data_IF_385372270023
#
_entry.id   IF_385372270023
#
_cell.length_a   1.000
_cell.length_b   1.000
_cell.length_c   1.000
_cell.angle_alpha   90.00
_cell.angle_beta   90.00
_cell.angle_gamma   90.00
#
_symmetry.space_group_name_H-M   'P 1'
#
loop_
_entity.id
_entity.type
_entity.pdbx_description
1 polymer ?
#
# COMPACT_ATOMS: atom_id res chain seq x y z
N UNK A 1 -26.49 -0.47 8.81
CA UNK A 1 -24.97 0.06 7.77
C UNK A 1 -24.97 0.98 7.04
N UNK A 2 -24.14 2.01 7.05
CA UNK A 2 -23.91 2.79 6.13
C UNK A 2 -22.25 2.66 5.62
N UNK A 3 -22.03 3.34 3.97
CA UNK A 3 -20.85 3.88 4.07
C UNK A 3 -20.36 4.81 4.55
N UNK A 4 -18.87 4.18 5.23
CA UNK A 4 -17.91 5.36 5.71
C UNK A 4 -17.28 6.57 4.71
N UNK A 5 -16.95 7.40 5.40
CA UNK A 5 -16.19 8.78 4.47
C UNK A 5 -14.73 8.36 4.58
N UNK A 6 -14.42 7.31 4.91
CA UNK A 6 -13.42 6.68 4.97
C UNK A 6 -13.00 5.30 4.33
N UNK A 7 -11.95 4.86 3.21
CA UNK A 7 -11.30 3.50 3.07
C UNK A 7 -10.55 2.58 4.05
N UNK A 8 -10.11 1.72 3.71
CA UNK A 8 -9.24 0.99 3.85
C UNK A 8 -8.03 1.13 2.74
N UNK A 9 -7.01 1.42 3.15
CA UNK A 9 -5.69 1.11 1.56
C UNK A 9 -4.82 0.21 2.29
N UNK A 10 -4.53 -0.85 1.59
CA UNK A 10 -3.76 -1.84 1.57
C UNK A 10 -2.65 -1.56 0.23
N UNK A 11 -1.08 -1.99 0.25
CA UNK A 11 0.06 -2.32 -0.24
C UNK A 11 0.68 -3.24 0.31
N UNK A 12 1.27 -4.02 -0.54
CA UNK A 12 2.02 -4.84 -0.61
C UNK A 12 3.57 -3.92 -1.03
N UNK A 13 4.72 -4.20 -0.33
CA UNK A 13 6.32 -3.84 -0.31
C UNK A 13 7.13 -4.29 -0.09
N UNK A 14 8.02 -4.41 -0.34
CA UNK A 14 9.57 -5.28 0.11
C UNK A 14 9.69 -4.59 1.64
N UNK A 15 9.85 -5.33 2.56
CA UNK A 15 10.68 -5.04 3.76
C UNK A 15 11.46 -3.53 3.80
N UNK A 16 12.58 -3.80 2.92
CA UNK A 16 13.63 -2.57 2.80
C UNK A 16 12.88 -1.46 2.17
N UNK A 17 11.60 -1.30 1.65
CA UNK A 17 10.97 0.12 1.44
C UNK A 17 10.02 0.20 2.39
N UNK A 18 9.30 -0.40 3.09
CA UNK A 18 8.45 -0.99 4.08
C UNK A 18 8.04 0.72 4.71
N UNK A 19 9.07 1.53 5.01
CA UNK A 19 9.02 2.29 6.02
C UNK A 19 8.85 3.88 5.18
N UNK A 20 10.05 3.51 3.86
CA UNK A 20 9.81 4.86 3.19
C UNK A 20 7.93 5.03 2.03
N UNK A 21 7.58 3.69 2.17
CA UNK A 21 6.30 3.91 1.66
C UNK A 21 5.03 4.36 2.89
N UNK A 22 5.34 3.61 4.25
CA UNK A 22 4.34 4.50 5.49
C UNK A 22 4.39 5.93 5.48
N UNK A 23 5.74 6.33 5.81
CA UNK A 23 5.66 7.92 5.26
C UNK A 23 5.24 8.55 4.80
N UNK A 24 5.32 7.81 3.64
CA UNK A 24 4.63 9.09 2.55
C UNK A 24 3.28 8.48 2.29
N UNK A 25 2.59 7.68 2.92
CA UNK A 25 1.49 7.85 2.69
C UNK A 25 0.65 8.39 4.14
N UNK A 26 1.75 8.47 5.50
CA UNK A 26 1.37 9.63 6.32
C UNK A 26 1.48 11.37 6.11
N UNK A 27 2.42 11.41 5.04
CA UNK A 27 2.65 12.61 4.72
C UNK A 27 1.64 12.71 3.83
N UNK A 28 1.15 11.89 3.00
CA UNK A 28 -0.07 12.57 1.97
C UNK A 28 -1.50 12.81 2.38
N UNK A 29 -1.73 12.39 4.66
CA UNK A 29 -2.60 12.50 5.11
C UNK A 29 -3.68 11.04 5.28
N UNK A 30 -2.58 10.22 4.80
CA UNK A 30 -3.55 8.15 5.46
C UNK A 30 -3.38 8.42 6.96
N UNK A 31 -4.16 8.08 7.60
CA UNK A 31 -3.70 6.83 8.93
C UNK A 31 -3.94 8.34 9.89
N UNK A 32 -5.19 9.34 9.40
CA UNK A 32 -5.10 10.10 10.85
C UNK A 32 -6.81 9.40 11.53
N UNK A 33 -6.74 9.36 12.66
CA UNK A 33 -7.79 9.14 13.43
C UNK A 33 -7.97 9.68 14.85
N UNK A 34 -8.65 10.73 14.94
CA UNK A 34 -9.11 11.37 15.98
C UNK A 34 -7.61 12.22 16.27
N UNK A 35 -7.07 12.01 16.89
CA UNK A 35 -5.39 13.12 17.40
C UNK A 35 -4.58 12.27 17.23
N UNK A 36 -4.45 11.16 16.12
CA UNK A 36 -3.19 10.34 15.91
C UNK A 36 -3.14 10.70 14.30
N UNK A 37 -1.69 10.59 14.12
CA UNK A 37 -1.47 10.55 12.72
C UNK A 37 -0.49 9.56 12.33
N UNK A 38 -0.32 9.03 10.99
CA UNK A 38 0.97 7.91 10.25
C UNK A 38 0.15 6.66 11.27
N UNK A 39 -1.22 6.37 11.45
CA UNK A 39 -1.51 5.38 11.86
C UNK A 39 -1.41 4.29 10.76
N UNK A 40 -0.72 3.50 10.53
CA UNK A 40 -0.68 2.02 9.77
C UNK A 40 -0.48 0.89 11.14
N UNK A 41 -1.03 -0.23 10.37
CA UNK A 41 -0.74 -1.63 10.79
C UNK A 41 -0.12 -2.28 9.75
N UNK A 42 0.38 -3.67 9.94
CA UNK A 42 1.75 -4.04 9.06
C UNK A 42 1.56 -5.70 9.34
N UNK A 43 1.56 -6.72 8.27
CA UNK A 43 2.00 -8.02 8.28
C UNK A 43 2.50 -8.25 7.41
N UNK A 44 4.00 -9.35 7.72
CA UNK A 44 4.48 -9.68 7.02
C UNK A 44 4.35 -11.28 6.54
N UNK A 45 4.72 -11.74 5.25
CA UNK A 45 4.24 -12.38 4.50
C UNK A 45 5.72 -12.45 3.24
N UNK A 46 5.30 -13.75 2.34
CA UNK A 46 6.02 -13.93 0.80
C UNK A 46 5.46 -12.91 0.04
N UNK A 47 5.43 -12.37 -1.06
CA UNK A 47 5.10 -11.76 -2.43
C UNK A 47 6.31 -13.24 -2.80
N UNK A 48 5.18 -12.99 -4.46
CA UNK A 48 5.38 -14.43 -5.07
C UNK A 48 4.95 -13.89 -6.88
N UNK A 49 5.67 -13.49 -7.86
CA UNK A 49 5.42 -12.87 -9.10
C UNK A 49 7.02 -13.67 -10.45
N UNK A 50 6.18 -13.84 -11.24
CA UNK A 50 6.92 -13.98 -12.43
C UNK A 50 6.70 -12.77 -13.55
N UNK A 51 7.96 -12.55 -13.86
CA UNK A 51 7.63 -11.03 -14.82
C UNK A 51 7.93 -11.55 -16.21
N UNK A 52 6.63 -11.21 -16.64
CA UNK A 52 6.71 -11.32 -18.15
C UNK A 52 6.92 -10.97 -19.02
N UNK A 53 7.08 -11.13 -20.34
CA UNK A 53 7.91 -10.17 -21.47
C UNK A 53 7.43 -8.95 -21.25
N UNK A 54 8.76 -7.85 -21.49
CA UNK A 54 8.31 -6.60 -21.27
C UNK A 54 8.25 -5.58 -19.91
N UNK A 55 8.40 -6.57 -19.03
CA UNK A 55 8.16 -6.33 -17.62
C UNK A 55 9.86 -5.50 -17.24
N UNK A 56 9.75 -4.66 -16.25
CA UNK A 56 11.09 -4.27 -16.02
C UNK A 56 11.40 -3.76 -14.21
N UNK A 57 11.78 -5.53 -14.13
CA UNK A 57 11.15 -5.60 -12.66
C UNK A 57 11.99 -4.76 -11.75
N UNK A 58 11.96 -4.20 -10.35
CA UNK A 58 12.78 -3.80 -9.81
C UNK A 58 14.04 -5.22 -9.10
N UNK A 59 13.21 -6.43 -8.72
CA UNK A 59 13.71 -7.99 -8.20
C UNK A 59 13.50 -8.56 -9.38
N UNK A 60 14.54 -9.32 -9.49
CA UNK A 60 14.42 -10.87 -9.98
C UNK A 60 14.75 -10.40 -11.42
N UNK A 61 14.44 -11.64 -12.68
CA UNK A 61 14.40 -11.48 -13.76
C UNK A 61 12.98 -11.77 -14.97
N UNK A 62 13.10 -11.65 -16.01
CA UNK A 62 11.93 -12.02 -16.83
C UNK A 62 12.09 -13.55 -16.85
N UNK A 63 10.60 -13.96 -16.63
CA UNK A 63 10.34 -15.66 -17.21
C UNK A 63 11.18 -16.40 -15.75
N UNK A 64 11.73 -15.82 -14.88
CA UNK A 64 11.90 -16.55 -13.90
C UNK A 64 10.71 -16.06 -12.19
N UNK A 65 10.15 -17.13 -11.74
CA UNK A 65 9.68 -16.88 -10.56
C UNK A 65 10.32 -16.34 -9.14
N UNK A 66 9.49 -15.58 -8.61
CA UNK A 66 10.18 -14.51 -7.81
C UNK A 66 9.75 -15.06 -6.37
N UNK A 67 10.40 -14.84 -5.15
CA UNK A 67 9.42 -15.09 -3.50
C UNK A 67 10.43 -14.12 -2.83
N UNK A 68 9.85 -12.63 -2.67
CA UNK A 68 10.12 -12.12 -2.04
C UNK A 68 9.88 -12.10 -0.57
N UNK A 69 10.04 -11.60 0.44
CA UNK A 69 9.98 -11.25 1.70
C UNK A 69 9.13 -9.65 1.55
N UNK A 70 7.85 -9.30 1.68
CA UNK A 70 7.02 -8.26 2.18
C UNK A 70 6.44 -8.32 3.20
N UNK A 71 6.15 -6.67 3.23
CA UNK A 71 5.36 -6.46 4.38
C UNK A 71 4.14 -5.73 3.64
N UNK A 72 2.56 -6.05 4.22
CA UNK A 72 1.63 -5.55 3.54
C UNK A 72 1.17 -4.93 4.38
N UNK A 73 1.40 -3.09 4.00
CA UNK A 73 0.77 -2.06 4.90
C UNK A 73 -0.59 -1.48 4.78
N UNK A 74 -1.07 -1.37 5.83
CA UNK A 74 -3.04 -1.26 5.98
C UNK A 74 -2.58 0.28 6.96
N UNK A 75 -3.58 1.36 5.67
CA UNK A 75 -3.93 2.59 6.77
C UNK A 75 -5.48 3.12 6.42
N UNK A 76 -5.80 3.46 7.57
CA UNK A 76 -7.41 3.88 6.63
C UNK A 76 -7.10 5.95 6.22
N UNK A 77 -7.99 5.52 5.09
CA UNK A 77 -7.67 7.07 4.63
C UNK A 77 -9.36 7.82 4.29
N UNK A 78 -9.80 9.06 4.04
CA UNK A 78 -10.74 9.32 3.85
C UNK A 78 -10.72 9.35 2.75
N UNK A 79 -12.14 9.43 1.73
CA UNK A 79 -12.38 9.01 0.13
C UNK A 79 -11.69 10.26 -0.59
N UNK A 80 -11.53 11.56 -0.33
CA UNK A 80 -11.87 12.85 -0.58
C UNK A 80 -10.02 12.81 -1.01
N UNK A 81 -9.28 11.86 0.11
CA UNK A 81 -7.36 12.06 -0.05
C UNK A 81 -7.22 10.92 -0.66
N UNK A 82 -7.74 9.75 -1.34
CA UNK A 82 -7.15 8.52 -2.01
C UNK A 82 -6.70 8.80 -2.84
N UNK A 83 -6.67 9.41 -4.09
CA UNK A 83 -6.25 10.06 -5.33
C UNK A 83 -4.47 10.13 -4.80
N UNK A 84 -4.35 11.22 -3.66
CA UNK A 84 -3.33 11.94 -3.43
C UNK A 84 -2.06 10.48 -2.94
N UNK A 85 -3.11 10.12 -1.79
CA UNK A 85 -2.20 8.53 -1.46
C UNK A 85 -1.72 7.80 -2.33
N UNK A 86 -2.33 7.27 -3.15
CA UNK A 86 -2.32 6.64 -4.20
C UNK A 86 -1.01 6.92 -4.88
N UNK A 87 -1.29 7.85 -5.36
CA UNK A 87 0.24 8.51 -5.96
C UNK A 87 1.35 8.97 -5.13
N UNK A 88 1.36 9.60 -3.42
CA UNK A 88 2.03 9.12 -3.00
C UNK A 88 3.11 7.59 -2.58
N UNK A 89 2.16 6.76 -2.58
CA UNK A 89 2.52 5.17 -2.70
C UNK A 89 3.15 4.73 -4.21
N UNK A 90 2.69 5.07 -5.07
CA UNK A 90 3.05 4.98 -6.22
C UNK A 90 4.90 5.28 -6.72
N UNK A 91 5.28 6.69 -6.30
CA UNK A 91 6.24 7.24 -6.57
C UNK A 91 7.54 7.08 -5.32
N UNK A 92 6.93 6.39 -4.07
CA UNK A 92 7.87 6.14 -3.17
C UNK A 92 8.02 4.74 -3.06
N UNK A 93 7.42 3.45 -3.83
CA UNK A 93 7.24 2.04 -4.14
C UNK A 93 8.33 1.99 -5.17
N UNK A 94 9.28 0.97 -4.93
CA UNK A 94 10.33 0.74 -5.59
C UNK A 94 9.84 -0.39 -7.24
N UNK A 95 8.68 -0.89 -6.83
CA UNK A 95 7.81 -1.58 -8.33
C UNK A 95 7.18 -0.67 -9.20
N UNK A 96 7.43 -1.18 -10.25
CA UNK A 96 6.64 0.05 -11.41
C UNK A 96 5.07 -0.25 -11.40
N UNK A 97 4.29 -1.13 -10.79
CA UNK A 97 3.09 -1.31 -10.77
C UNK A 97 2.90 -1.95 -9.14
N UNK A 98 2.41 -1.44 -8.18
CA UNK A 98 2.77 -2.08 -7.00
C UNK A 98 0.91 -2.38 -6.65
N UNK A 99 0.94 -3.63 -5.71
CA UNK A 99 -0.12 -3.93 -5.55
C UNK A 99 -1.11 -3.48 -4.33
N UNK A 100 -2.08 -2.69 -5.35
CA UNK A 100 -2.71 -1.30 -4.22
C UNK A 100 -4.36 -2.28 -3.79
N UNK A 101 -5.08 -2.61 -2.86
CA UNK A 101 -6.59 -2.49 -2.67
C UNK A 101 -6.73 -1.49 -1.67
N UNK A 102 -8.21 -1.09 -2.05
CA UNK A 102 -9.10 -0.19 -1.76
C UNK A 102 -10.47 -0.69 -0.89
N UNK A 103 -10.58 -0.86 0.47
CA UNK A 103 -11.76 -1.59 0.79
C UNK A 103 -12.59 -0.44 1.33
N UNK A 104 -13.96 -0.52 1.10
CA UNK A 104 -14.88 0.37 1.35
C UNK A 104 -15.05 -0.16 2.63
N UNK A 105 -15.35 0.89 3.71
CA UNK A 105 -15.62 0.57 5.29
C UNK A 105 -16.63 1.00 5.12
N UNK A 106 -17.90 -0.12 6.06
CA UNK A 106 -19.21 0.51 6.36
C UNK A 106 -18.75 0.50 8.21
N UNK A 107 -19.69 1.75 8.42
CA UNK A 107 -20.22 2.05 9.55
C UNK A 107 -21.55 1.41 10.18
N UNK A 108 -21.62 0.57 11.29
CA UNK A 108 -22.38 0.33 12.18
C UNK A 108 -22.90 1.08 12.91
N UNK A 109 -24.28 2.02 13.00
CA UNK A 109 -24.90 2.94 13.74
C UNK A 109 -25.26 1.79 14.96
#
# INVERSE_FOLDING_TARGET
MRESEYVKIMVGVPVEAADAVRQAMGEAGAGVQGNYKFCSFSFSGTGRFLPMAGANPAIGAVGKPEEVAEETIMTICRKDLVGQVIAAIKKAHPYEEPAIDILPRLEVE
#
